data_IF_421104766096
#
_entry.id   IF_421104766096
#
_cell.length_a   1.000
_cell.length_b   1.000
_cell.length_c   1.000
_cell.angle_alpha   90.00
_cell.angle_beta   90.00
_cell.angle_gamma   90.00
#
_symmetry.space_group_name_H-M   'P 1'
#
loop_
_entity.id
_entity.type
_entity.pdbx_description
1 polymer ?
#
# COMPACT_ATOMS: atom_id res chain seq x y z
N UNK A 1 -24.30 7.60 -23.81
CA UNK A 1 -23.29 8.16 -24.46
C UNK A 1 -21.93 7.89 -24.16
N UNK A 2 -21.27 6.87 -25.10
CA UNK A 2 -19.73 6.46 -25.10
C UNK A 2 -19.30 7.91 -25.20
N UNK A 3 -18.40 8.34 -24.93
CA UNK A 3 -17.52 9.82 -25.26
C UNK A 3 -16.23 8.56 -25.52
N UNK A 4 -16.22 7.86 -26.57
CA UNK A 4 -14.80 6.62 -26.41
C UNK A 4 -13.51 7.98 -27.12
N UNK A 5 -12.78 8.35 -26.26
CA UNK A 5 -11.67 9.10 -26.34
C UNK A 5 -10.54 8.26 -26.84
N UNK A 6 -10.50 7.31 -27.48
CA UNK A 6 -9.69 6.51 -28.18
C UNK A 6 -8.28 7.33 -28.61
N UNK A 7 -8.08 8.47 -28.68
CA UNK A 7 -6.86 8.70 -29.12
C UNK A 7 -5.26 8.26 -28.69
N UNK A 8 -4.95 7.68 -29.37
CA UNK A 8 -3.87 6.88 -28.86
C UNK A 8 -3.94 5.21 -28.22
N UNK A 9 -4.58 4.91 -27.90
CA UNK A 9 -5.22 4.00 -27.25
C UNK A 9 -4.63 2.57 -28.35
N UNK A 10 -3.71 1.56 -28.17
CA UNK A 10 -3.52 0.46 -29.27
C UNK A 10 -4.15 -0.77 -28.39
N UNK A 11 -4.19 -1.70 -29.65
CA UNK A 11 -4.90 -2.89 -29.43
C UNK A 11 -4.78 -3.42 -27.83
N UNK A 12 -2.90 -3.79 -27.39
CA UNK A 12 -2.87 -4.26 -26.45
C UNK A 12 -3.61 -3.58 -25.31
N UNK A 13 -3.55 -2.20 -25.33
CA UNK A 13 -4.41 -1.51 -24.09
C UNK A 13 -5.74 -1.71 -24.21
N UNK A 14 -6.12 -1.66 -25.17
CA UNK A 14 -7.40 -2.24 -25.33
C UNK A 14 -8.15 -3.51 -24.96
N UNK A 15 -7.41 -4.64 -24.82
CA UNK A 15 -7.17 -5.77 -24.50
C UNK A 15 -7.04 -6.12 -23.20
N UNK A 16 -6.01 -5.19 -22.14
CA UNK A 16 -5.75 -4.42 -20.67
C UNK A 16 -6.99 -3.99 -19.89
N UNK A 17 -7.77 -3.17 -20.93
CA UNK A 17 -9.14 -2.54 -20.68
C UNK A 17 -10.18 -3.35 -20.49
N UNK A 18 -10.19 -4.25 -21.28
CA UNK A 18 -11.86 -5.38 -21.83
C UNK A 18 -11.17 -6.37 -20.25
N UNK A 19 -10.16 -6.84 -19.76
CA UNK A 19 -9.83 -7.43 -19.20
C UNK A 19 -9.90 -7.19 -17.83
N UNK A 20 -9.25 -5.92 -17.50
CA UNK A 20 -9.94 -4.99 -16.53
C UNK A 20 -11.10 -5.03 -15.75
N UNK A 21 -11.77 -4.42 -16.71
CA UNK A 21 -13.41 -4.11 -17.25
C UNK A 21 -14.50 -5.34 -16.37
N UNK A 22 -13.68 -6.92 -17.45
CA UNK A 22 -14.26 -7.57 -16.96
C UNK A 22 -14.33 -8.59 -15.53
N UNK A 23 -12.96 -8.56 -14.94
CA UNK A 23 -12.72 -8.98 -13.60
C UNK A 23 -13.40 -7.77 -12.77
N UNK A 24 -13.35 -6.43 -13.18
CA UNK A 24 -13.70 -5.42 -12.15
C UNK A 24 -15.21 -5.63 -12.24
N UNK A 25 -16.10 -5.88 -13.48
CA UNK A 25 -17.39 -6.46 -13.13
C UNK A 25 -17.85 -7.29 -12.80
N UNK A 26 -17.72 -8.72 -13.21
CA UNK A 26 -17.97 -9.40 -13.05
C UNK A 26 -17.72 -10.25 -11.57
N UNK A 27 -16.53 -9.75 -11.08
CA UNK A 27 -15.42 -10.23 -9.73
C UNK A 27 -15.15 -9.33 -8.81
N UNK A 28 -15.07 -8.13 -8.92
CA UNK A 28 -14.89 -7.45 -7.73
C UNK A 28 -15.82 -6.30 -7.50
N UNK A 29 -17.16 -6.14 -8.45
CA UNK A 29 -18.25 -5.21 -8.14
C UNK A 29 -19.14 -6.12 -7.34
N UNK A 30 -19.71 -7.00 -7.31
CA UNK A 30 -20.08 -8.19 -6.82
C UNK A 30 -19.86 -8.66 -5.12
N UNK A 31 -18.43 -9.00 -5.30
CA UNK A 31 -18.01 -9.16 -3.89
C UNK A 31 -17.85 -7.80 -3.03
N UNK A 32 -17.25 -6.58 -3.77
CA UNK A 32 -17.44 -5.18 -3.08
C UNK A 32 -18.76 -5.10 -2.13
N UNK A 33 -19.73 -5.32 -3.13
CA UNK A 33 -20.89 -5.24 -2.52
C UNK A 33 -21.33 -5.61 -0.95
N UNK A 34 -21.29 -7.34 -1.66
CA UNK A 34 -21.42 -8.62 -0.33
C UNK A 34 -20.48 -8.05 1.15
N UNK A 35 -19.35 -7.49 0.54
CA UNK A 35 -18.30 -7.29 2.06
C UNK A 35 -18.59 -6.01 2.47
N UNK A 36 -19.18 -4.69 1.61
CA UNK A 36 -19.54 -3.53 2.34
C UNK A 36 -20.42 -3.87 3.44
N UNK A 37 -21.02 -4.66 3.14
CA UNK A 37 -22.81 -4.96 4.52
C UNK A 37 -21.99 -5.86 6.18
N UNK A 38 -20.40 -6.31 5.78
CA UNK A 38 -20.29 -7.26 6.65
C UNK A 38 -19.31 -6.79 7.72
N UNK A 39 -19.65 -6.97 8.92
CA UNK A 39 -18.98 -6.65 10.24
C UNK A 39 -16.96 -6.91 9.32
N UNK A 40 -16.12 -5.89 9.80
CA UNK A 40 -14.79 -5.92 9.56
C UNK A 40 -14.26 -6.94 9.51
N UNK A 41 -13.98 -7.60 10.42
CA UNK A 41 -13.94 -9.05 11.46
C UNK A 41 -14.27 -10.30 10.20
N UNK A 42 -15.27 -10.09 9.82
CA UNK A 42 -16.09 -10.83 8.82
C UNK A 42 -15.45 -10.75 7.14
N UNK A 43 -15.09 -9.75 7.01
CA UNK A 43 -14.34 -8.91 5.70
C UNK A 43 -12.91 -10.24 5.28
N UNK A 44 -12.23 -10.19 6.85
CA UNK A 44 -11.13 -10.79 6.59
C UNK A 44 -10.84 -12.07 6.75
N UNK A 45 -12.40 -12.98 7.31
CA UNK A 45 -12.42 -14.02 7.60
C UNK A 45 -11.60 -14.73 6.43
N UNK A 46 -11.19 -16.23 7.25
CA UNK A 46 -11.02 -17.40 5.67
C UNK A 46 -12.58 -17.82 5.38
N UNK A 47 -12.21 -17.88 3.67
CA UNK A 47 -13.51 -18.16 2.86
C UNK A 47 -14.28 -16.99 2.54
N UNK A 48 -14.16 -15.85 2.90
CA UNK A 48 -14.83 -14.27 2.52
C UNK A 48 -14.32 -14.06 0.97
N UNK A 49 -15.51 -13.89 0.04
CA UNK A 49 -15.36 -13.51 -1.22
C UNK A 49 -14.03 -12.55 -1.37
N UNK A 50 -13.11 -11.60 -0.31
CA UNK A 50 -12.19 -10.84 -0.65
C UNK A 50 -11.00 -11.55 -1.06
N UNK A 51 -10.79 -13.02 -0.72
CA UNK A 51 -10.13 -14.36 -0.47
C UNK A 51 -9.92 -14.80 -2.09
N UNK A 52 -11.24 -14.83 -2.74
CA UNK A 52 -11.91 -15.06 -3.81
C UNK A 52 -11.57 -14.13 -4.90
N UNK A 53 -11.56 -13.02 -4.62
CA UNK A 53 -11.03 -11.59 -5.62
C UNK A 53 -9.45 -11.46 -5.57
N UNK A 54 -8.84 -12.12 -4.82
CA UNK A 54 -7.31 -11.69 -4.51
C UNK A 54 -6.86 -13.17 -5.07
N UNK A 55 -7.42 -14.51 -5.27
CA UNK A 55 -7.11 -15.49 -5.54
C UNK A 55 -6.92 -14.93 -7.32
N UNK A 56 -8.53 -14.78 -7.57
CA UNK A 56 -8.81 -14.14 -8.94
C UNK A 56 -7.61 -13.12 -9.73
N UNK A 57 -7.47 -12.20 -8.93
CA UNK A 57 -6.58 -11.00 -9.04
C UNK A 57 -5.26 -11.79 -9.98
N UNK A 58 -4.54 -12.66 -8.95
CA UNK A 58 -3.46 -13.47 -9.24
C UNK A 58 -3.55 -14.20 -10.71
N UNK A 59 -4.06 -14.68 -11.01
CA UNK A 59 -4.64 -15.39 -12.09
C UNK A 59 -4.53 -14.34 -13.39
N UNK A 60 -4.81 -13.16 -13.09
CA UNK A 60 -4.57 -11.98 -14.04
C UNK A 60 -3.48 -11.78 -14.77
N UNK A 61 -2.35 -12.68 -14.28
CA UNK A 61 -0.93 -12.37 -14.20
C UNK A 61 -0.09 -10.79 -13.71
N UNK A 62 -1.03 -9.94 -13.41
CA UNK A 62 -0.45 -8.49 -13.27
C UNK A 62 0.45 -9.03 -11.35
N UNK A 63 1.60 -8.75 -11.87
CA UNK A 63 2.07 -8.83 -10.83
C UNK A 63 1.89 -7.57 -9.55
N UNK A 64 3.06 -7.68 -8.35
CA UNK A 64 2.33 -6.78 -7.72
C UNK A 64 2.86 -5.93 -8.08
N UNK A 65 1.57 -4.78 -7.85
CA UNK A 65 1.32 -3.07 -8.45
C UNK A 65 1.13 -2.92 -9.91
N UNK A 66 0.30 -4.09 -10.73
CA UNK A 66 0.23 -3.84 -12.11
C UNK A 66 1.75 -3.59 -13.23
N UNK A 67 2.54 -4.43 -12.81
CA UNK A 67 3.59 -4.65 -13.58
C UNK A 67 3.31 -4.79 -14.99
N UNK A 68 3.34 -4.19 -15.63
CA UNK A 68 4.01 -4.42 -17.38
C UNK A 68 5.46 -4.42 -17.60
N UNK A 69 5.76 -6.13 -17.71
CA UNK A 69 7.60 -5.89 -18.00
C UNK A 69 8.02 -5.85 -19.34
N UNK A 70 6.85 -6.12 -20.52
CA UNK A 70 7.35 -5.80 -21.83
C UNK A 70 8.42 -5.18 -22.14
N UNK A 71 9.59 -5.63 -22.75
CA UNK A 71 10.66 -4.90 -23.31
C UNK A 71 10.14 -3.96 -24.34
N UNK A 72 9.09 -4.14 -25.37
CA UNK A 72 8.95 -3.54 -26.53
C UNK A 72 7.75 -2.15 -26.09
N UNK A 73 7.56 -2.15 -24.71
CA UNK A 73 6.76 -1.35 -24.21
C UNK A 73 7.53 0.07 -23.57
N UNK A 74 7.04 1.03 -24.51
CA UNK A 74 7.53 2.13 -24.10
C UNK A 74 7.26 3.00 -22.60
N UNK A 75 7.95 3.67 -21.75
CA UNK A 75 7.42 4.05 -20.34
C UNK A 75 6.52 4.86 -20.80
N UNK A 76 6.06 5.63 -21.60
CA UNK A 76 4.74 6.16 -21.67
C UNK A 76 3.53 4.93 -22.00
N UNK A 77 4.03 3.93 -22.84
CA UNK A 77 2.84 2.99 -22.61
C UNK A 77 2.34 2.16 -21.75
N UNK A 78 3.80 1.86 -20.66
CA UNK A 78 3.33 1.03 -19.60
C UNK A 78 2.60 1.98 -18.37
N UNK A 79 3.16 3.67 -18.61
CA UNK A 79 2.20 4.56 -17.33
C UNK A 79 0.25 4.45 -18.15
N UNK A 80 0.17 4.38 -19.33
CA UNK A 80 -1.01 4.40 -19.77
C UNK A 80 -1.96 3.45 -19.54
N UNK A 81 -1.13 2.32 -20.06
CA UNK A 81 -1.60 0.47 -19.73
C UNK A 81 -2.30 1.02 -18.14
N UNK A 82 -1.06 1.02 -17.43
CA UNK A 82 -0.94 1.26 -15.35
C UNK A 82 -2.18 1.92 -15.11
N UNK A 83 -2.63 3.56 -15.74
CA UNK A 83 -3.84 4.07 -15.59
C UNK A 83 -4.99 3.21 -16.22
N UNK A 84 -4.73 3.03 -17.17
CA UNK A 84 -6.09 1.81 -18.36
C UNK A 84 -6.92 0.90 -16.75
N UNK A 85 -5.61 0.25 -16.23
CA UNK A 85 -6.04 -0.99 -15.37
C UNK A 85 -6.74 -1.09 -14.07
N UNK A 86 -5.62 0.71 -13.91
CA UNK A 86 -6.25 0.98 -12.10
C UNK A 86 -7.52 1.85 -12.52
N UNK A 87 -7.94 2.02 -13.38
CA UNK A 87 -9.21 2.93 -13.93
C UNK A 87 -10.52 1.93 -13.28
N UNK A 88 -9.93 1.11 -14.71
CA UNK A 88 -10.89 -0.48 -14.60
C UNK A 88 -11.45 -1.09 -13.28
N UNK A 89 -10.11 -0.80 -12.80
CA UNK A 89 -10.17 -2.34 -11.11
C UNK A 89 -10.75 -1.58 -10.44
N UNK A 90 -10.31 -0.16 -9.93
CA UNK A 90 -11.26 0.69 -8.80
C UNK A 90 -12.87 0.67 -9.30
N UNK A 91 -13.18 1.07 -11.07
CA UNK A 91 -14.36 1.20 -10.88
C UNK A 91 -14.98 0.06 -10.28
N UNK A 92 -14.58 -1.49 -10.36
CA UNK A 92 -15.17 -2.21 -9.61
C UNK A 92 -15.57 -2.43 -7.96
N UNK A 93 -14.55 -2.13 -7.63
CA UNK A 93 -14.61 -1.90 -5.95
C UNK A 93 -12.81 -1.09 -5.26
N UNK A 94 -12.76 -0.11 -5.06
CA UNK A 94 -11.51 0.05 -4.92
C UNK A 94 -10.78 0.04 -3.72
N UNK A 95 -11.63 -0.24 -2.59
CA UNK A 95 -10.85 -1.17 -1.39
C UNK A 95 -10.38 -2.53 -2.05
N UNK A 96 -11.31 -3.23 -2.84
CA UNK A 96 -10.32 -4.82 -2.91
C UNK A 96 -9.04 -4.02 -4.08
N UNK A 97 -8.99 -3.19 -4.74
CA UNK A 97 -8.03 -3.22 -5.71
C UNK A 97 -6.91 -2.77 -4.60
N UNK A 98 -7.14 -1.62 -3.87
CA UNK A 98 -6.01 -1.35 -2.85
C UNK A 98 -5.35 -2.31 -2.29
N UNK A 99 -6.34 -3.30 -1.77
CA UNK A 99 -5.87 -4.79 -1.19
C UNK A 99 -5.15 -5.27 -2.42
N UNK A 100 -5.23 -5.62 -3.50
CA UNK A 100 -4.37 -6.43 -4.62
C UNK A 100 -3.43 -6.02 -4.41
N UNK A 101 -3.72 -4.50 -4.84
CA UNK A 101 -2.44 -3.56 -5.20
C UNK A 101 -0.78 -4.02 -3.98
N UNK A 102 -1.25 -4.70 -2.72
CA UNK A 102 -0.61 -4.24 -1.80
C UNK A 102 0.05 -5.94 -1.60
N UNK A 103 -0.24 -6.97 -2.79
CA UNK A 103 0.07 -8.09 -2.80
C UNK A 103 1.44 -8.18 -3.25
N UNK A 104 2.51 -8.98 -3.04
CA UNK A 104 4.36 -8.95 -3.67
C UNK A 104 4.41 -7.72 -3.69
N UNK A 105 3.83 -6.63 -3.22
CA UNK A 105 4.62 -5.46 -3.25
C UNK A 105 6.27 -5.31 -2.24
N UNK A 106 6.53 -5.78 -1.55
CA UNK A 106 7.53 -6.59 -0.56
C UNK A 106 8.77 -6.59 -1.68
N UNK A 107 8.88 -7.53 -2.41
CA UNK A 107 10.11 -7.40 -3.63
C UNK A 107 10.16 -6.41 -4.32
N UNK A 108 8.65 -5.82 -4.78
CA UNK A 108 9.17 -4.61 -5.69
C UNK A 108 10.03 -3.58 -5.31
N UNK A 109 9.65 -3.21 -4.06
CA UNK A 109 10.02 -2.74 -3.44
C UNK A 109 11.67 -3.15 -2.95
N UNK A 110 12.26 -3.64 -2.62
CA UNK A 110 13.33 -4.43 -2.27
C UNK A 110 14.15 -4.17 -3.93
N UNK A 111 13.81 -4.64 -5.06
CA UNK A 111 14.29 -4.87 -6.03
C UNK A 111 14.84 -3.13 -6.74
N UNK A 112 13.49 -2.11 -6.09
CA UNK A 112 13.76 -0.52 -6.44
C UNK A 112 14.48 0.08 -5.69
N UNK A 113 14.78 -0.85 -4.60
CA UNK A 113 16.24 -0.08 -3.25
C UNK A 113 17.34 -0.98 -3.94
N UNK A 114 17.51 -1.83 -4.57
CA UNK A 114 18.93 -2.61 -4.86
C UNK A 114 19.46 -3.70 -4.09
N UNK A 115 18.18 -4.28 -3.01
CA UNK A 115 18.15 -5.44 -2.05
C UNK A 115 17.72 -6.41 -2.79
N UNK A 116 18.72 -6.64 -3.50
CA UNK A 116 18.23 -8.79 -3.97
C UNK A 116 18.01 -9.55 -2.76
N UNK A 117 19.20 -9.79 -1.60
CA UNK A 117 18.86 -10.29 -0.93
C UNK A 117 17.11 -9.77 -0.20
N UNK A 118 16.51 -8.96 -0.15
CA UNK A 118 15.48 -8.83 0.44
C UNK A 118 14.18 -9.36 -0.71
N UNK A 119 14.94 -9.30 -1.75
CA UNK A 119 13.78 -9.89 -3.41
C UNK A 119 13.69 -11.53 -3.16
N UNK A 120 14.75 -11.75 -2.74
CA UNK A 120 14.74 -13.19 -2.48
C UNK A 120 13.72 -13.84 -1.22
N UNK A 121 13.98 -13.00 -0.38
CA UNK A 121 13.38 -13.30 1.19
C UNK A 121 11.74 -12.62 0.95
N UNK A 122 11.73 -11.81 0.40
CA UNK A 122 10.06 -11.89 0.29
C UNK A 122 9.13 -12.28 -0.73
N UNK A 123 10.20 -12.39 -1.96
CA UNK A 123 9.48 -12.88 -3.10
C UNK A 123 9.53 -14.60 -2.52
N UNK A 124 9.75 -15.12 -1.31
CA UNK A 124 9.64 -16.59 -0.96
C UNK A 124 7.95 -16.65 -0.17
N UNK A 125 7.92 -15.30 0.27
CA UNK A 125 6.57 -15.16 0.82
C UNK A 125 5.54 -15.05 0.46
N UNK A 126 4.51 -15.42 0.57
CA UNK A 126 2.80 -15.23 -0.51
C UNK A 126 1.99 -14.67 0.59
N UNK A 127 2.76 -13.39 0.72
CA UNK A 127 2.17 -12.14 1.72
C UNK A 127 1.18 -11.07 1.68
N UNK A 128 0.63 -10.29 2.00
CA UNK A 128 0.41 -8.91 1.87
C UNK A 128 1.28 -8.24 2.08
N UNK A 129 1.62 -6.86 1.98
CA UNK A 129 2.52 -6.10 2.32
C UNK A 129 1.99 -4.88 2.48
N UNK A 130 2.46 -4.28 4.11
CA UNK A 130 1.33 -3.04 4.38
C UNK A 130 2.88 -1.45 4.32
N UNK A 131 1.61 -0.53 4.24
CA UNK A 131 2.57 0.76 4.37
C UNK A 131 2.50 1.48 5.85
N UNK A 132 3.55 0.96 6.60
CA UNK A 132 2.67 1.49 8.51
C UNK A 132 3.52 3.02 8.30
N UNK A 133 2.48 3.79 8.19
CA UNK A 133 3.01 4.96 8.36
C UNK A 133 2.29 6.08 9.37
N UNK A 134 1.20 5.79 9.51
CA UNK A 134 0.06 7.00 10.26
C UNK A 134 0.50 6.11 11.50
N UNK A 135 0.74 7.26 12.54
CA UNK A 135 0.75 7.05 14.00
C UNK A 135 -0.54 7.91 14.53
N UNK A 136 -0.61 7.63 16.11
CA UNK A 136 -1.77 8.21 16.59
C UNK A 136 -1.90 9.41 16.70
N UNK A 137 -0.64 10.21 17.13
CA UNK A 137 -0.52 11.43 17.05
C UNK A 137 0.16 12.24 15.89
N UNK A 138 0.11 11.25 14.62
CA UNK A 138 0.85 12.12 13.61
C UNK A 138 0.08 11.22 12.64
N UNK A 139 -0.12 12.49 11.41
CA UNK A 139 -0.98 12.11 10.04
C UNK A 139 -0.10 13.24 9.51
N UNK A 140 -1.20 14.14 8.73
CA UNK A 140 -0.51 14.30 7.74
C UNK A 140 1.43 15.38 8.02
N UNK A 141 1.40 15.62 9.13
CA UNK A 141 2.15 16.37 9.24
C UNK A 141 3.79 15.56 9.54
N UNK A 142 3.76 14.28 9.62
CA UNK A 142 4.80 13.63 8.65
C UNK A 142 5.18 13.68 7.37
N UNK A 143 4.42 14.07 6.89
CA UNK A 143 4.42 14.12 5.76
C UNK A 143 4.69 16.01 4.81
N UNK A 144 4.66 17.07 6.40
CA UNK A 144 5.18 18.02 6.07
C UNK A 144 6.02 18.45 6.19
N UNK A 145 7.27 18.25 5.24
CA UNK A 145 8.61 18.19 4.98
C UNK A 145 8.89 19.81 4.99
N UNK A 146 8.11 20.66 4.45
CA UNK A 146 8.54 22.06 4.10
C UNK A 146 8.08 22.90 5.63
N UNK A 147 7.64 21.86 6.23
CA UNK A 147 6.88 22.85 7.56
C UNK A 147 7.83 22.87 8.98
N UNK A 148 7.97 24.14 9.39
CA UNK A 148 9.03 23.67 10.49
C UNK A 148 8.60 23.07 11.49
N UNK A 149 7.67 22.51 11.86
CA UNK A 149 7.33 21.46 12.66
C UNK A 149 7.93 20.02 12.30
N UNK A 150 8.12 20.01 11.09
CA UNK A 150 8.68 18.57 11.23
C UNK A 150 10.27 18.58 11.28
N UNK A 151 10.97 19.40 11.51
CA UNK A 151 12.29 19.54 12.04
C UNK A 151 11.97 19.67 13.43
N UNK A 152 11.03 20.06 14.35
CA UNK A 152 11.14 20.54 15.96
C UNK A 152 11.69 19.34 16.64
N UNK A 153 12.81 19.49 17.08
CA UNK A 153 12.62 18.90 18.08
C UNK A 153 11.71 18.25 19.12
N UNK A 154 10.97 19.10 19.43
CA UNK A 154 10.03 19.05 20.40
C UNK A 154 9.15 18.05 20.15
N UNK A 155 8.58 17.88 18.83
CA UNK A 155 7.39 17.15 18.34
C UNK A 155 8.15 15.70 18.36
N UNK A 156 7.55 14.70 19.41
CA UNK A 156 7.96 13.41 19.51
C UNK A 156 7.34 12.02 18.88
N UNK A 157 7.82 11.12 17.99
CA UNK A 157 6.74 10.07 17.44
C UNK A 157 6.45 9.05 17.87
N UNK A 158 5.50 8.43 17.55
CA UNK A 158 4.43 7.60 18.10
C UNK A 158 5.06 6.46 18.22
N UNK A 159 5.43 5.93 17.09
CA UNK A 159 6.81 4.88 16.93
C UNK A 159 8.05 5.09 16.38
N UNK A 160 9.17 5.00 17.77
CA UNK A 160 10.14 5.11 18.38
C UNK A 160 11.36 3.87 17.65
N UNK A 161 12.72 4.54 17.05
CA UNK A 161 13.53 3.86 17.24
C UNK A 161 14.81 4.22 17.51
N UNK A 162 15.45 3.01 18.10
CA UNK A 162 16.73 3.17 18.69
C UNK A 162 17.53 2.25 17.92
N UNK A 163 18.90 2.69 17.98
CA UNK A 163 19.97 1.80 17.03
C UNK A 163 20.57 1.13 18.40
N UNK A 164 20.68 -0.72 18.13
CA UNK A 164 21.52 -1.06 19.28
C UNK A 164 22.60 -2.37 18.47
N UNK A 165 23.53 -1.62 18.30
CA UNK A 165 24.52 -2.56 17.60
C UNK A 165 23.98 -3.17 16.22
N UNK A 166 24.10 -3.92 15.77
CA UNK A 166 23.42 -4.70 14.56
C UNK A 166 22.29 -4.78 14.43
N UNK A 167 21.22 -4.07 15.29
CA UNK A 167 20.03 -4.07 15.40
C UNK A 167 19.41 -2.83 15.58
N UNK A 168 17.92 -2.36 15.52
CA UNK A 168 16.95 -1.61 15.91
C UNK A 168 16.29 -2.04 16.72
N UNK A 169 15.86 -1.14 17.46
CA UNK A 169 14.83 -1.35 18.32
C UNK A 169 13.19 -0.54 18.46
N UNK A 170 12.37 -0.92 17.79
CA UNK A 170 10.80 -0.46 17.21
C UNK A 170 10.33 -0.45 19.03
N UNK A 171 9.68 0.44 19.50
CA UNK A 171 8.79 0.68 20.18
C UNK A 171 7.74 1.94 19.94
N UNK A 172 6.15 1.69 20.03
CA UNK A 172 5.63 2.42 19.83
C UNK A 172 4.33 1.83 19.02
N UNK A 173 3.50 2.67 17.99
CA UNK A 173 2.30 2.01 16.92
C UNK A 173 1.94 2.87 16.05
N UNK A 174 1.82 2.12 15.24
CA UNK A 174 1.43 2.67 13.98
C UNK A 174 -0.22 2.36 13.73
N UNK A 175 -0.99 3.55 13.38
CA UNK A 175 -2.36 3.79 14.06
C UNK A 175 -3.19 3.74 12.99
N UNK A 176 -3.96 3.35 13.00
CA UNK A 176 -5.70 2.92 12.55
C UNK A 176 -6.03 2.93 11.51
N UNK A 177 -5.76 3.61 10.57
CA UNK A 177 -5.42 3.76 8.79
C UNK A 177 -4.23 3.16 7.89
N UNK A 178 -3.54 1.91 8.40
CA UNK A 178 -2.72 1.31 7.56
C UNK A 178 -3.59 0.26 6.97
N UNK A 179 -3.74 0.72 5.71
CA UNK A 179 -4.33 -0.47 4.70
C UNK A 179 -3.34 -1.87 4.94
N UNK A 180 -4.45 -2.85 5.36
CA UNK A 180 -4.28 -4.04 5.19
C UNK A 180 -3.21 -4.33 6.61
N UNK A 181 -3.39 -3.43 7.37
CA UNK A 181 -2.33 -3.77 8.69
C UNK A 181 -2.70 -5.03 9.53
N UNK A 182 -3.96 -5.47 10.04
CA UNK A 182 -4.52 -6.33 10.31
C UNK A 182 -4.02 -7.67 9.30
N UNK A 183 -4.00 -7.94 8.37
CA UNK A 183 -3.82 -8.85 7.43
C UNK A 183 -2.20 -9.16 6.88
N UNK A 184 -1.56 -7.86 6.77
CA UNK A 184 -0.28 -7.51 6.08
C UNK A 184 0.96 -8.73 7.21
N UNK A 185 1.70 -9.61 5.81
CA UNK A 185 3.09 -10.64 7.26
C UNK A 185 4.04 -9.65 7.09
N UNK A 186 4.02 -8.87 6.25
CA UNK A 186 5.43 -7.80 6.27
C UNK A 186 5.00 -6.81 6.27
N UNK A 187 6.07 -5.34 6.49
CA UNK A 187 5.64 -4.05 5.98
C UNK A 187 6.53 -3.12 5.57
N UNK A 188 6.29 -1.43 5.03
CA UNK A 188 7.28 -0.89 5.54
C UNK A 188 7.25 -0.07 6.11
N UNK A 189 7.96 0.22 7.04
CA UNK A 189 8.09 0.66 8.62
C UNK A 189 8.95 2.01 8.39
N UNK A 190 8.00 2.94 8.33
CA UNK A 190 8.44 3.99 8.88
C UNK A 190 8.74 4.79 10.50
N UNK A 191 10.47 4.90 11.05
CA UNK A 191 10.14 5.03 12.57
C UNK A 191 10.75 6.27 12.74
N UNK A 192 10.64 7.26 13.93
CA UNK A 192 11.37 8.14 13.69
C UNK A 192 12.28 7.87 15.16
N UNK A 193 14.06 8.27 15.17
CA UNK A 193 15.11 7.92 16.42
C UNK A 193 14.09 8.80 17.43
N UNK A 194 14.16 8.06 18.66
CA UNK A 194 13.87 8.79 19.86
C UNK A 194 14.75 10.08 20.11
N UNK A 195 15.95 10.25 20.36
CA UNK A 195 17.43 11.25 20.39
C UNK A 195 17.02 12.04 19.12
N UNK A 196 16.27 11.79 18.04
CA UNK A 196 16.23 12.66 17.20
C UNK A 196 16.48 14.51 17.26
N UNK A 197 17.38 14.75 17.01
CA UNK A 197 17.79 16.49 17.24
C UNK A 197 16.63 17.38 16.04
N UNK A 198 16.64 16.40 15.33
CA UNK A 198 15.24 17.35 14.34
C UNK A 198 14.01 16.72 13.89
N UNK A 199 13.28 16.47 15.31
CA UNK A 199 12.25 16.28 15.22
C UNK A 199 12.00 14.65 14.13
N UNK A 200 10.67 14.61 13.78
CA UNK A 200 10.40 13.92 12.40
C UNK A 200 11.35 13.52 11.31
N UNK A 201 12.47 14.63 11.39
CA UNK A 201 12.78 14.52 9.88
C UNK A 201 13.80 13.39 9.98
N UNK A 202 14.33 12.67 11.38
CA UNK A 202 15.35 12.03 11.44
C UNK A 202 14.91 10.44 11.83
N UNK A 203 15.14 9.68 11.24
CA UNK A 203 14.52 7.59 11.56
C UNK A 203 15.07 7.14 10.49
N UNK A 204 14.64 6.24 10.75
CA UNK A 204 15.18 4.64 9.63
C UNK A 204 13.74 4.31 8.62
N UNK A 205 13.95 3.79 7.66
CA UNK A 205 12.96 2.94 7.20
C UNK A 205 12.91 1.32 6.79
N UNK A 206 12.18 0.36 7.28
CA UNK A 206 12.36 -0.47 7.04
C UNK A 206 12.06 -1.82 6.41
N UNK A 207 11.87 -2.32 5.59
CA UNK A 207 11.41 -3.83 5.00
C UNK A 207 11.46 -4.60 5.61
N UNK A 208 10.27 -5.20 6.69
CA UNK A 208 10.39 -6.20 7.57
C UNK A 208 8.97 -6.80 7.57
N UNK A 209 9.51 -8.32 7.76
CA UNK A 209 8.75 -9.30 8.61
C UNK A 209 7.82 -8.91 9.67
N UNK A 210 6.79 -9.04 9.59
CA UNK A 210 5.72 -9.38 11.05
C UNK A 210 5.47 -10.25 11.93
N UNK A 211 6.79 -11.32 11.68
CA UNK A 211 6.37 -12.30 12.67
C UNK A 211 7.84 -12.03 13.70
N UNK A 212 8.47 -10.92 13.36
CA UNK A 212 9.20 -11.08 14.50
C UNK A 212 8.81 -10.62 16.13
N UNK A 213 9.33 -11.47 16.95
CA UNK A 213 8.54 -10.60 18.34
C UNK A 213 8.51 -9.43 18.65
N UNK A 214 7.02 -9.45 19.39
CA UNK A 214 7.09 -8.19 19.85
C UNK A 214 6.24 -7.30 18.86
N UNK A 215 5.92 -7.97 17.14
CA UNK A 215 5.33 -7.23 16.48
C UNK A 215 3.47 -7.86 17.30
N UNK A 216 2.42 -6.68 17.14
CA UNK A 216 1.39 -7.72 17.51
C UNK A 216 0.13 -6.59 16.55
N UNK A 217 -1.23 -7.01 16.15
CA UNK A 217 -1.99 -6.26 15.36
C UNK A 217 -3.30 -6.14 16.31
N UNK A 218 -3.74 -5.10 15.85
CA UNK A 218 -4.90 -4.70 16.60
C UNK A 218 -6.42 -5.27 15.68
N UNK A 219 -7.24 -4.48 16.33
CA UNK A 219 -9.12 -5.28 15.15
C UNK A 219 -8.71 -4.50 13.83
N UNK A 220 -9.74 -5.27 13.20
CA UNK A 220 -10.45 -4.43 11.97
C UNK A 220 -10.90 -3.15 12.45
N UNK A 221 -10.93 -2.26 11.52
CA UNK A 221 -11.65 -1.12 11.60
C UNK A 221 -12.65 -1.09 11.48
N UNK A 222 -13.87 -0.66 11.47
CA UNK A 222 -15.48 -0.26 10.85
C UNK A 222 -15.34 0.95 10.69
N UNK A 223 -15.82 0.77 8.92
CA UNK A 223 -15.31 2.17 8.34
C UNK A 223 -16.56 2.29 7.86
N UNK A 224 -17.00 3.88 7.36
CA UNK A 224 -17.87 3.97 6.75
C UNK A 224 -17.82 3.67 5.03
N UNK A 225 -16.76 3.88 4.64
CA UNK A 225 -16.16 3.33 3.11
C UNK A 225 -15.27 2.39 3.17
N UNK A 226 -15.01 2.02 1.75
CA UNK A 226 -13.75 1.24 1.36
C UNK A 226 -13.94 0.11 2.72
N UNK A 227 -14.64 -0.65 2.53
CA UNK A 227 -14.76 -1.41 3.52
C UNK A 227 -14.23 -2.90 3.59
N UNK A 228 -14.21 -2.83 2.15
CA UNK A 228 -13.43 -4.59 1.66
C UNK A 228 -11.98 -3.88 2.00
N UNK A 229 -11.62 -3.29 1.95
CA UNK A 229 -9.81 -2.73 2.47
C UNK A 229 -9.75 -2.68 3.54
N UNK A 230 -9.01 -3.87 4.19
CA UNK A 230 -8.86 -3.94 5.60
C UNK A 230 -8.16 -2.86 5.84
N UNK A 231 -8.47 -1.81 7.42
CA UNK A 231 -7.38 -1.33 8.19
C UNK A 231 -7.22 -1.67 9.54
N UNK A 232 -6.16 -1.30 9.86
CA UNK A 232 -5.92 -1.45 11.51
C UNK A 232 -4.92 -1.10 11.94
N UNK A 233 -5.09 -1.37 13.43
CA UNK A 233 -3.23 -0.75 14.04
C UNK A 233 -2.25 -1.82 14.07
N UNK A 234 -0.73 -1.76 14.13
CA UNK A 234 0.06 -2.27 14.36
C UNK A 234 1.07 -1.78 15.87
N UNK A 235 1.31 -2.60 16.35
CA UNK A 235 2.07 -2.49 17.72
C UNK A 235 3.54 -3.40 17.77
N UNK A 236 4.31 -1.93 18.18
CA UNK A 236 5.73 -2.99 18.54
C UNK A 236 5.94 -2.87 19.90
N UNK A 237 6.44 -3.84 20.21
CA UNK A 237 6.83 -3.86 21.89
C UNK A 237 8.10 -4.22 22.04
N UNK A 238 9.21 -3.58 22.06
CA UNK A 238 10.62 -3.79 22.08
C UNK A 238 11.24 -4.90 20.51
N UNK A 239 10.48 -4.58 19.96
CA UNK A 239 10.95 -5.12 18.35
C UNK A 239 11.93 -5.25 18.04
N UNK A 240 12.84 -6.51 17.71
CA UNK A 240 14.04 -6.13 17.40
C UNK A 240 14.52 -6.36 16.20
N UNK A 241 14.42 -5.40 15.21
CA UNK A 241 14.81 -4.94 13.42
C UNK A 241 16.20 -5.73 13.68
N UNK A 242 16.79 -6.86 12.58
CA UNK A 242 18.32 -6.94 11.85
C UNK A 242 18.22 -5.99 11.16
N UNK A 243 19.75 -5.66 11.34
CA UNK A 243 19.87 -4.22 10.22
C UNK A 243 19.71 -4.73 8.62
N UNK A 244 19.72 -6.09 8.15
CA UNK A 244 19.67 -6.10 7.01
C UNK A 244 18.16 -6.17 6.87
N UNK A 245 17.31 -6.00 7.59
CA UNK A 245 15.61 -4.96 7.13
C UNK A 245 15.78 -3.48 6.72
N UNK A 246 16.92 -3.05 7.02
CA UNK A 246 17.24 -1.44 6.81
C UNK A 246 16.86 -1.20 5.32
N UNK A 247 16.25 -0.21 4.84
CA UNK A 247 16.29 0.73 3.51
C UNK A 247 16.98 1.88 3.25
N UNK A 248 17.21 2.40 4.73
CA UNK A 248 17.61 3.58 4.23
C UNK A 248 17.54 4.30 6.24
N UNK A 249 18.58 5.23 6.66
CA UNK A 249 18.19 5.70 8.08
C UNK A 249 18.86 6.87 7.36
N UNK A 250 18.40 8.15 8.19
CA UNK A 250 18.81 9.63 8.72
C UNK A 250 18.60 11.13 8.35
N UNK A 251 18.92 12.00 8.80
CA UNK A 251 18.11 13.17 8.33
C UNK A 251 18.01 13.37 6.86
N UNK A 252 18.82 13.01 5.68
CA UNK A 252 19.30 12.69 4.62
C UNK A 252 18.03 11.56 3.78
N UNK A 253 18.24 10.89 4.21
CA UNK A 253 17.56 9.72 3.26
C UNK A 253 16.37 9.82 3.71
N UNK A 254 15.91 9.54 5.00
CA UNK A 254 14.44 9.02 5.67
C UNK A 254 13.65 10.27 4.79
N UNK A 255 13.22 11.56 4.97
CA UNK A 255 12.85 12.28 4.36
C UNK A 255 12.79 12.14 2.60
N UNK A 256 13.83 11.44 1.93
CA UNK A 256 14.37 11.47 0.51
C UNK A 256 13.06 10.29 0.07
N UNK A 257 12.92 9.03 0.83
CA UNK A 257 12.18 7.74 0.75
C UNK A 257 10.77 8.12 0.72
N UNK A 258 10.46 9.08 1.75
CA UNK A 258 9.06 9.43 1.66
C UNK A 258 8.46 10.38 0.51
N UNK A 259 9.54 11.45 0.28
CA UNK A 259 8.97 12.20 -0.73
C UNK A 259 8.80 11.17 -2.63
N UNK A 260 9.61 10.55 -2.61
CA UNK A 260 9.50 9.12 -3.53
C UNK A 260 8.31 8.35 -3.69
N UNK A 261 7.95 7.63 -2.43
CA UNK A 261 6.74 6.77 -1.68
C UNK A 261 5.20 8.32 -2.82
N UNK A 262 5.43 9.12 -1.54
CA UNK A 262 4.20 10.17 -2.09
C UNK A 262 3.71 10.82 -3.51
N UNK A 263 4.80 10.83 -4.03
CA UNK A 263 4.70 11.54 -5.33
C UNK A 263 3.64 10.35 -6.19
N UNK A 264 4.67 9.10 -6.12
CA UNK A 264 3.68 7.78 -6.41
C UNK A 264 2.36 7.22 -5.81
N UNK A 265 1.94 7.53 -4.73
CA UNK A 265 0.88 7.34 -4.13
C UNK A 265 -0.22 8.41 -4.95
N UNK A 266 0.28 9.80 -4.79
CA UNK A 266 -0.70 10.64 -4.75
C UNK A 266 -1.13 10.92 -6.80
N UNK A 267 -0.33 10.09 -7.55
CA UNK A 267 -0.77 9.92 -9.21
C UNK A 267 -1.92 8.63 -8.66
N UNK A 268 -1.96 7.46 -7.84
CA UNK A 268 -1.96 6.42 -8.25
C UNK A 268 -3.66 6.59 -7.58
N UNK A 269 -3.14 7.56 -5.98
CA UNK A 269 -4.80 7.87 -5.72
C UNK A 269 -5.86 8.64 -6.63
N UNK A 270 -4.95 9.94 -7.62
CA UNK A 270 -5.76 10.27 -8.89
C UNK A 270 -6.33 9.23 -9.75
N UNK A 271 -5.89 8.26 -10.04
CA UNK A 271 -6.68 7.47 -10.93
C UNK A 271 -7.51 6.47 -10.32
N UNK A 272 -7.02 6.11 -9.27
CA UNK A 272 -8.19 5.11 -8.53
C UNK A 272 -9.48 6.23 -8.10
N UNK A 273 -9.65 7.38 -8.28
CA UNK A 273 -10.69 7.88 -7.65
C UNK A 273 -11.36 8.77 -9.06
N UNK A 274 -10.68 8.29 -9.95
CA UNK A 274 -11.46 8.35 -11.54
C UNK A 274 -12.39 7.30 -11.94
N UNK A 275 -11.62 6.13 -11.53
CA UNK A 275 -12.58 4.95 -11.66
C UNK A 275 -13.50 4.75 -10.75
N UNK A 276 -13.81 5.16 -9.75
CA UNK A 276 -14.91 5.69 -8.45
C UNK A 276 -16.06 6.62 -9.28
N UNK A 277 -15.69 7.57 -9.46
CA UNK A 277 -15.81 8.59 -10.25
C UNK A 277 -16.95 8.59 -11.51
N UNK A 278 -16.04 6.90 -12.32
CA UNK A 278 -16.85 7.00 -13.60
C UNK A 278 -17.90 5.62 -13.03
N UNK A 279 -17.55 4.99 -12.11
CA UNK A 279 -18.88 3.67 -12.01
C UNK A 279 -19.71 4.49 -10.99
N UNK A 280 -19.74 5.34 -10.09
CA UNK A 280 -20.84 6.34 -9.91
C UNK A 280 -21.69 7.21 -10.88
N UNK A 281 -21.06 7.59 -12.40
CA UNK A 281 -21.99 8.59 -13.15
C UNK A 281 -22.60 7.51 -13.93
N UNK A 282 -22.01 6.36 -14.31
CA UNK A 282 -22.53 4.86 -15.18
C UNK A 282 -23.65 4.78 -14.36
N UNK A 283 -23.74 4.39 -12.56
CA UNK A 283 -24.58 3.91 -12.15
C UNK A 283 -25.39 5.21 -11.90
N UNK A 284 -25.47 6.42 -11.93
CA UNK A 284 -26.74 7.82 -12.12
C UNK A 284 -26.96 7.25 -13.43
N UNK A 285 -26.71 6.66 -14.31
CA UNK A 285 -27.64 7.27 -15.62
C UNK A 285 -28.45 6.27 -15.84
N UNK A 286 -28.57 4.65 -15.33
CA UNK A 286 -29.20 3.89 -15.20
C UNK A 286 -30.24 3.78 -14.77
#
# INVERSE_FOLDING_TARGET
>A
MDIDLDIGITEDMRAVRETCRRFATEVMRPAGIALDRMPATEVIAPGSALWDVVAGFRKLGFGGGLSFDDPSLTPADKALMHCIATEELSAGDVGLYITCGLLNIAPEIARASGREDLVEFFGARDEICCLALTEPNHGSDIVAFTEPTYRDARVKPGLKCRKAGDRYVLNGQKAAWVSCGTLAGSGIVFATFEDSPVGLADGAVFLMPFDLPGVTKGKPLEKLGQRALNQGEIFFDNVEVPARFLLGEGPEIYPLVWEMNLKGANIAMGEQFVGVARAAYEIALD
#
